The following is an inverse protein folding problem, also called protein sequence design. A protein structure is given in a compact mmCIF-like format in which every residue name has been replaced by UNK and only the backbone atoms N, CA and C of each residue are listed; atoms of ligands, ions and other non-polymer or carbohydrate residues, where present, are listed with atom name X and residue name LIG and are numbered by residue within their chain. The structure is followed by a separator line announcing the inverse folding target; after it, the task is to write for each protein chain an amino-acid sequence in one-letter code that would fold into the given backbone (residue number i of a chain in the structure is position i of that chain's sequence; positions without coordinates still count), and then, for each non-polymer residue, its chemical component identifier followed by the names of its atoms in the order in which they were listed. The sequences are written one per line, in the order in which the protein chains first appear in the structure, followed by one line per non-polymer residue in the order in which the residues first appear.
data_IF_852442628891
#
_entry.id   IF_852442628891
#
_cell.length_a   1.000
_cell.length_b   1.000
_cell.length_c   1.000
_cell.angle_alpha   90.00
_cell.angle_beta   90.00
_cell.angle_gamma   90.00
#
_symmetry.space_group_name_H-M   'P 1'
#
loop_
_entity.id
_entity.type
_entity.pdbx_description
1 polymer ?
#
# COMPACT_ATOMS: atom_id res chain seq x y z
N UNK A 1 -6.26 -18.07 -28.39
CA UNK A 1 -5.21 -18.73 -27.62
C UNK A 1 -4.81 -17.93 -27.00
N UNK A 2 -4.74 -17.00 -25.93
CA UNK A 2 -4.07 -16.29 -25.13
C UNK A 2 -3.33 -16.34 -24.76
N UNK A 3 -1.88 -16.80 -24.84
CA UNK A 3 -0.48 -16.65 -24.46
C UNK A 3 0.08 -16.33 -22.71
N UNK A 4 -0.05 -17.19 -22.23
CA UNK A 4 -0.22 -16.74 -20.77
C UNK A 4 1.93 -16.22 -20.26
N UNK A 5 1.36 -14.47 -20.27
CA UNK A 5 2.97 -13.94 -20.24
C UNK A 5 3.38 -14.36 -19.00
N UNK A 6 4.84 -14.92 -18.94
CA UNK A 6 5.41 -15.05 -18.39
C UNK A 6 6.69 -13.78 -17.25
N UNK A 7 5.75 -13.17 -16.49
CA UNK A 7 6.48 -12.87 -16.04
C UNK A 7 7.53 -13.06 -14.55
N UNK A 8 8.36 -12.33 -14.66
CA UNK A 8 9.54 -12.57 -13.42
C UNK A 8 9.24 -12.35 -12.41
N UNK A 9 8.54 -12.83 -11.34
CA UNK A 9 8.24 -12.67 -10.06
C UNK A 9 9.21 -11.86 -9.32
N UNK A 10 10.60 -11.97 -9.42
CA UNK A 10 11.48 -10.92 -8.81
C UNK A 10 11.44 -9.71 -9.61
N UNK A 11 11.00 -8.72 -8.69
CA UNK A 11 10.91 -6.86 -9.40
C UNK A 11 12.49 -6.30 -9.64
N UNK A 12 13.22 -6.59 -8.60
CA UNK A 12 14.26 -5.77 -8.08
C UNK A 12 15.69 -6.79 -7.51
N UNK A 13 16.37 -7.17 -7.46
CA UNK A 13 17.42 -7.64 -6.59
C UNK A 13 18.54 -6.96 -6.34
N UNK A 14 18.64 -7.15 -5.11
CA UNK A 14 19.94 -6.29 -4.12
C UNK A 14 21.12 -7.56 -3.60
N UNK A 15 21.91 -7.75 -4.65
CA UNK A 15 22.98 -9.05 -4.05
C UNK A 15 22.20 -10.34 -3.95
N UNK A 16 22.18 -10.82 -2.41
CA UNK A 16 21.13 -12.08 -1.95
C UNK A 16 20.08 -11.56 -1.89
N UNK A 17 19.14 -10.53 -1.71
CA UNK A 17 17.60 -10.00 -1.18
C UNK A 17 16.92 -9.87 -2.93
N UNK A 18 16.38 -10.77 -3.09
CA UNK A 18 15.18 -10.46 -4.03
C UNK A 18 13.70 -10.16 -3.78
N UNK A 19 13.30 -8.79 -4.31
CA UNK A 19 12.18 -8.21 -3.81
C UNK A 19 11.37 -8.79 -5.14
N UNK A 20 10.18 -9.36 -4.42
CA UNK A 20 9.19 -9.75 -5.47
C UNK A 20 7.74 -8.86 -5.66
N UNK A 21 7.28 -8.44 -6.86
CA UNK A 21 6.37 -7.80 -7.14
C UNK A 21 5.16 -7.82 -6.42
N UNK A 22 4.71 -9.22 -5.50
CA UNK A 22 4.04 -9.36 -4.60
C UNK A 22 4.37 -8.20 -3.14
N UNK A 23 5.13 -8.13 -2.42
CA UNK A 23 5.92 -7.44 -1.79
C UNK A 23 5.70 -6.22 -1.95
N UNK A 24 5.97 -5.64 -3.10
CA UNK A 24 5.98 -4.18 -3.28
C UNK A 24 4.40 -3.75 -3.52
N UNK A 25 3.23 -4.43 -4.05
CA UNK A 25 2.26 -4.56 -4.43
C UNK A 25 1.47 -4.37 -2.35
N UNK A 26 1.78 -5.23 -1.93
CA UNK A 26 1.36 -5.39 -0.57
C UNK A 26 1.71 -4.12 -0.20
N UNK A 27 2.65 -3.17 0.08
CA UNK A 27 3.39 -1.76 0.57
C UNK A 27 3.20 -1.04 0.24
N UNK A 28 2.58 -0.91 -0.90
CA UNK A 28 1.77 0.49 -2.18
C UNK A 28 0.77 0.30 -1.48
N UNK A 29 0.23 -0.90 -1.20
CA UNK A 29 -1.45 -0.90 -1.10
C UNK A 29 -1.60 -0.48 0.71
N UNK A 30 -1.00 -1.15 1.22
CA UNK A 30 -1.14 -0.82 2.88
C UNK A 30 -0.57 0.77 2.99
N UNK A 31 0.62 1.26 2.58
CA UNK A 31 0.72 2.77 2.05
C UNK A 31 -0.06 3.78 1.70
N UNK A 32 -0.99 3.09 0.79
CA UNK A 32 -2.45 3.87 0.01
C UNK A 32 -3.35 3.84 0.69
N UNK A 33 -3.58 2.68 1.56
CA UNK A 33 -4.87 2.20 2.60
C UNK A 33 -4.51 3.24 4.08
N UNK A 34 -3.16 3.55 4.09
CA UNK A 34 -3.25 4.62 5.41
C UNK A 34 -2.79 5.52 5.06
N UNK A 35 -2.60 6.09 3.99
CA UNK A 35 -2.52 7.32 3.65
C UNK A 35 -3.51 8.23 3.12
N UNK A 36 -4.67 7.28 2.79
CA UNK A 36 -5.71 8.13 2.33
C UNK A 36 -6.87 7.85 4.13
N UNK A 37 -6.29 6.87 4.69
CA UNK A 37 -6.98 6.92 5.86
C UNK A 37 -6.82 8.08 7.07
N UNK A 38 -5.45 8.42 6.55
CA UNK A 38 -5.35 10.00 7.44
C UNK A 38 -5.74 11.00 6.78
N UNK A 39 -5.81 10.64 5.47
CA UNK A 39 -6.03 12.04 5.24
C UNK A 39 -7.62 12.06 4.98
N UNK A 40 -8.48 11.15 4.68
CA UNK A 40 -9.94 11.44 5.58
C UNK A 40 -10.25 11.81 6.93
N UNK A 41 -9.33 11.21 7.77
CA UNK A 41 -9.44 12.06 8.85
C UNK A 41 -9.45 13.63 9.23
N UNK A 42 -8.83 13.71 7.98
CA UNK A 42 -9.20 15.73 8.21
C UNK A 42 -9.79 15.98 7.39
N UNK A 43 -10.86 15.42 6.99
CA UNK A 43 -12.35 15.89 6.80
C UNK A 43 -13.44 16.13 8.02
N UNK A 44 -14.07 17.01 7.86
CA UNK A 44 -14.94 16.86 8.91
C UNK A 44 -16.09 15.82 8.72
N UNK A 45 -16.72 15.31 10.14
CA UNK A 45 -16.46 15.94 11.02
C UNK A 45 -15.33 15.34 11.87
N UNK A 46 -14.85 14.08 11.43
CA UNK A 46 -13.15 13.84 12.14
C UNK A 46 -12.49 14.98 12.38
N UNK A 47 -12.54 15.93 11.58
CA UNK A 47 -11.20 16.79 11.85
C UNK A 47 -11.85 17.76 13.38
N UNK A 48 -12.96 18.09 13.51
CA UNK A 48 -13.67 18.98 14.67
C UNK A 48 -13.70 17.81 15.80
N UNK A 49 -13.38 16.44 16.10
CA UNK A 49 -14.14 15.88 17.27
C UNK A 49 -13.03 15.74 18.03
N UNK A 50 -13.32 16.17 18.90
CA UNK A 50 -11.97 17.04 20.43
C UNK A 50 -12.88 16.53 21.76
N UNK A 51 -12.39 15.24 22.48
CA UNK A 51 -13.05 15.09 23.58
C UNK A 51 -12.36 13.62 24.59
N UNK A 52 -12.76 13.77 25.84
CA UNK A 52 -12.41 12.23 26.61
C UNK A 52 -13.50 11.22 25.83
N UNK A 53 -13.13 10.31 24.97
CA UNK A 53 -13.88 9.76 24.17
C UNK A 53 -13.75 9.39 22.51
N UNK A 54 -12.82 10.83 22.08
CA UNK A 54 -12.02 10.96 20.37
C UNK A 54 -10.93 9.67 20.85
#
# INVERSE_FOLDING_TARGET
MLMYPHINPVAIQIGPLAVHWYGITYLVAFTLFMGLGVLRLRHEPYASIVGPGA
#
